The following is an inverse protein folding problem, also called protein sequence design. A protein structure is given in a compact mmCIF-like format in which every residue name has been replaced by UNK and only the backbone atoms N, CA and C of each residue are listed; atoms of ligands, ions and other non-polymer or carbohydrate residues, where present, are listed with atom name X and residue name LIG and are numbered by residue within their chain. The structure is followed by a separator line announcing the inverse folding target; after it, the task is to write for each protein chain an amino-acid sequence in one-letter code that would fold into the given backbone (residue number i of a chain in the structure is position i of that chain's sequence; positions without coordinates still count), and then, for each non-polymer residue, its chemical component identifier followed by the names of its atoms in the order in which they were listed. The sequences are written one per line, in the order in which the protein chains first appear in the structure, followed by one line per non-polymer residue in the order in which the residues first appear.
data_IF_154650822118
#
_entry.id   IF_154650822118
#
_cell.length_a   1.000
_cell.length_b   1.000
_cell.length_c   1.000
_cell.angle_alpha   90.00
_cell.angle_beta   90.00
_cell.angle_gamma   90.00
#
_symmetry.space_group_name_H-M   'P 1'
#
loop_
_entity.id
_entity.type
_entity.pdbx_description
1 polymer ?
#
# COMPACT_ATOMS: atom_id res chain seq x y z
N UNK A 1 18.38 -5.44 -2.53
CA UNK A 1 17.19 -5.03 -3.30
C UNK A 1 15.95 -5.57 -1.83
N UNK A 2 15.93 -3.73 -0.94
CA UNK A 2 15.22 -4.33 0.22
C UNK A 2 13.66 -4.37 0.02
N UNK A 3 13.28 -5.61 0.34
CA UNK A 3 11.54 -5.42 0.93
C UNK A 3 11.40 -4.02 1.29
N UNK A 4 10.87 -3.14 0.58
CA UNK A 4 10.64 -2.08 1.63
C UNK A 4 9.23 -2.15 2.05
N UNK A 5 9.49 -2.35 3.31
CA UNK A 5 8.44 -3.19 4.40
C UNK A 5 7.04 -2.17 4.09
N UNK A 6 6.07 -2.58 3.39
CA UNK A 6 4.91 -1.62 3.36
C UNK A 6 4.60 -1.07 4.08
N UNK A 7 4.63 -1.31 5.48
CA UNK A 7 4.57 -0.63 6.56
C UNK A 7 5.47 0.95 6.45
N UNK A 8 6.32 0.25 6.45
CA UNK A 8 7.72 1.65 6.39
C UNK A 8 7.23 2.76 5.09
N UNK A 9 6.77 2.59 4.25
CA UNK A 9 6.30 3.28 3.25
C UNK A 9 4.97 3.79 3.17
N UNK A 10 3.70 3.53 3.93
CA UNK A 10 3.04 3.88 4.69
C UNK A 10 3.15 4.94 6.10
N UNK A 11 4.16 4.58 6.78
CA UNK A 11 4.88 5.48 7.96
C UNK A 11 5.42 6.71 7.05
N UNK A 12 6.33 6.58 6.48
CA UNK A 12 7.02 7.40 5.41
C UNK A 12 6.01 8.67 4.81
N UNK A 13 4.53 8.02 4.18
CA UNK A 13 4.30 9.39 3.96
C UNK A 13 3.36 9.51 5.05
N UNK A 14 3.10 8.85 5.95
CA UNK A 14 2.35 9.95 6.82
C UNK A 14 3.37 10.91 7.21
N UNK A 15 4.72 10.99 7.58
CA UNK A 15 5.11 11.85 8.02
C UNK A 15 5.12 12.75 7.20
N UNK A 16 5.34 12.91 5.80
CA UNK A 16 5.65 13.43 4.74
C UNK A 16 4.18 14.25 4.48
N UNK A 17 2.89 14.17 4.77
CA UNK A 17 1.32 14.31 4.87
C UNK A 17 1.44 15.53 6.64
N UNK A 18 2.17 14.96 7.37
CA UNK A 18 1.98 16.06 8.32
C UNK A 18 2.99 17.34 8.35
N UNK A 19 3.81 16.99 7.57
CA UNK A 19 4.95 17.95 7.07
C UNK A 19 4.52 18.93 5.97
N UNK A 20 3.13 18.74 5.44
CA UNK A 20 2.71 19.43 4.47
C UNK A 20 1.22 20.20 5.03
N UNK A 21 1.26 19.57 6.25
CA UNK A 21 -0.10 20.33 7.08
C UNK A 21 0.53 21.26 7.80
N UNK A 22 1.33 21.26 7.81
CA UNK A 22 2.12 22.39 8.81
C UNK A 22 2.27 23.86 8.48
N UNK A 23 1.83 24.87 8.94
CA UNK A 23 1.83 26.11 7.97
C UNK A 23 3.53 26.89 8.22
N UNK A 24 4.19 27.12 7.06
CA UNK A 24 5.29 27.75 7.31
C UNK A 24 6.91 26.90 7.00
N UNK A 25 6.43 25.58 6.39
CA UNK A 25 7.26 24.84 5.85
C UNK A 25 7.74 24.82 4.05
N UNK A 26 6.74 25.03 3.36
CA UNK A 26 6.81 25.79 2.24
C UNK A 26 6.43 27.19 1.51
N UNK A 27 7.61 27.89 2.11
CA UNK A 27 7.35 29.73 1.62
C UNK A 27 7.63 29.75 0.11
N UNK A 28 7.86 28.89 -0.65
CA UNK A 28 8.79 28.66 -2.03
C UNK A 28 8.17 27.69 -3.43
N UNK A 29 8.59 27.86 -4.22
CA UNK A 29 7.81 26.94 -5.34
C UNK A 29 7.76 25.35 -5.16
N UNK A 30 6.09 25.13 -5.87
CA UNK A 30 5.71 24.17 -5.65
C UNK A 30 5.87 22.59 -5.79
N UNK A 31 6.81 23.17 -7.46
CA UNK A 31 7.54 21.74 -8.48
C UNK A 31 8.93 21.39 -7.52
N UNK A 32 9.63 22.04 -7.14
CA UNK A 32 11.21 21.74 -6.87
C UNK A 32 10.63 21.31 -4.81
N UNK A 33 9.85 21.61 -4.36
CA UNK A 33 9.60 21.35 -3.00
C UNK A 33 9.09 20.08 -2.65
N UNK A 34 8.23 19.32 -3.55
CA UNK A 34 7.65 18.03 -3.66
C UNK A 34 8.92 16.93 -3.19
N UNK A 35 9.82 17.06 -4.07
CA UNK A 35 11.03 15.95 -4.39
C UNK A 35 12.00 16.31 -2.89
N UNK A 36 12.19 17.42 -2.22
CA UNK A 36 13.05 17.62 -1.20
C UNK A 36 12.29 16.74 -0.11
N UNK A 37 10.98 17.54 0.18
CA UNK A 37 10.00 17.02 1.36
C UNK A 37 9.59 15.89 1.16
N UNK A 38 9.88 14.84 -0.07
CA UNK A 38 9.65 13.45 0.51
C UNK A 38 11.20 12.43 0.59
N UNK A 39 12.03 13.62 0.04
CA UNK A 39 13.58 12.83 0.36
C UNK A 39 13.63 12.95 2.59
N UNK A 40 13.30 14.47 2.64
CA UNK A 40 13.41 15.11 4.20
C UNK A 40 12.82 13.95 4.76
N UNK A 41 11.29 13.54 4.37
CA UNK A 41 10.29 12.54 5.26
C UNK A 41 11.37 11.22 5.11
N UNK A 42 12.02 10.87 4.38
CA UNK A 42 12.30 9.35 4.00
C UNK A 42 13.83 9.42 5.23
N UNK A 43 14.63 10.67 4.98
CA UNK A 43 15.44 10.72 6.22
C UNK A 43 15.04 10.42 7.44
N UNK A 44 13.90 11.02 7.61
CA UNK A 44 13.64 11.27 9.33
C UNK A 44 13.00 9.85 9.63
N UNK A 45 11.72 9.22 8.47
CA UNK A 45 11.12 7.92 8.30
C UNK A 45 12.43 6.91 8.92
N UNK A 46 13.50 6.81 8.29
CA UNK A 46 15.02 6.29 8.23
C UNK A 46 15.25 5.77 9.78
N UNK A 47 15.28 7.34 10.36
CA UNK A 47 15.75 7.29 11.90
C UNK A 47 14.91 7.19 13.20
N UNK A 48 13.41 7.22 12.81
CA UNK A 48 12.56 7.03 13.68
C UNK A 48 12.34 5.73 13.86
N UNK A 49 11.95 4.99 12.34
CA UNK A 49 11.47 3.83 12.40
C UNK A 49 12.20 2.14 12.79
N UNK A 50 13.33 2.29 12.94
CA UNK A 50 13.68 1.41 13.63
C UNK A 50 13.72 1.34 15.10
N UNK A 51 13.63 2.51 15.79
CA UNK A 51 12.86 2.76 17.11
C UNK A 51 11.60 2.32 17.52
N UNK A 52 10.89 2.14 16.21
CA UNK A 52 9.49 1.79 16.87
C UNK A 52 9.57 0.15 17.26
N UNK A 53 8.02 -0.23 18.18
CA UNK A 53 8.05 -1.60 18.84
C UNK A 53 7.75 -2.45 17.82
N UNK A 54 8.23 -3.97 17.46
CA UNK A 54 7.63 -4.41 17.00
C UNK A 54 5.92 -5.01 16.15
N UNK A 55 5.32 -4.28 17.36
CA UNK A 55 3.70 -4.36 17.44
C UNK A 55 3.38 -3.62 16.03
N UNK A 56 4.70 -2.26 16.24
CA UNK A 56 3.76 -1.21 15.37
C UNK A 56 4.37 -1.23 13.77
N UNK A 57 5.80 -1.69 13.88
CA UNK A 57 6.11 -2.05 12.85
C UNK A 57 5.87 -3.04 11.67
N UNK A 58 4.75 -3.87 12.54
CA UNK A 58 4.10 -4.86 12.10
C UNK A 58 2.64 -5.25 11.99
N UNK A 59 2.06 -3.75 12.07
CA UNK A 59 0.99 -3.58 12.33
C UNK A 59 0.09 -3.35 11.10
N UNK A 60 -1.26 -4.87 11.12
CA UNK A 60 -2.02 -4.83 10.11
C UNK A 60 -3.02 -4.58 10.40
N UNK A 61 -4.35 -4.55 9.44
CA UNK A 61 -5.77 -4.86 9.96
C UNK A 61 -6.12 -6.28 10.60
N UNK A 62 -4.97 -7.51 10.25
CA UNK A 62 -5.69 -8.77 10.59
C UNK A 62 -5.30 -9.07 12.29
N UNK A 63 -3.91 -8.19 12.64
CA UNK A 63 -3.17 -8.26 13.92
C UNK A 63 -3.93 -6.77 14.78
N UNK A 64 -4.74 -6.00 14.12
CA UNK A 64 -5.25 -4.90 15.03
C UNK A 64 -5.39 -4.73 16.30
N UNK A 65 -5.75 -5.86 16.97
CA UNK A 65 -6.34 -6.04 18.42
C UNK A 65 -4.78 -6.26 19.22
N UNK A 66 -3.78 -6.74 18.62
CA UNK A 66 -2.53 -6.41 19.23
C UNK A 66 -1.06 -5.22 18.92
N UNK A 67 -2.00 -4.17 18.02
CA UNK A 67 -1.08 -3.00 18.13
C UNK A 67 -1.65 -2.23 19.30
N UNK A 68 -0.90 -1.64 20.67
CA UNK A 68 -0.99 -0.40 21.57
C UNK A 68 -1.28 0.89 20.82
N UNK A 69 -2.44 1.15 22.12
CA UNK A 69 -2.41 2.65 21.89
C UNK A 69 -1.27 3.65 22.05
N UNK A 70 -1.33 4.27 20.69
CA UNK A 70 -0.49 5.29 20.59
C UNK A 70 -0.20 6.50 21.59
N UNK A 71 -1.11 6.26 22.89
CA UNK A 71 -0.92 7.22 23.73
C UNK A 71 -0.19 6.60 25.10
N UNK A 72 -0.39 5.16 25.29
CA UNK A 72 0.32 4.61 25.57
C UNK A 72 1.94 3.78 25.31
N UNK A 73 2.34 4.35 24.25
CA UNK A 73 3.43 4.02 23.54
C UNK A 73 4.41 5.06 24.70
N UNK A 74 5.47 3.97 25.34
CA UNK A 74 6.93 4.75 25.80
C UNK A 74 7.90 5.31 24.75
N UNK A 75 7.38 6.67 23.82
CA UNK A 75 8.60 7.25 22.87
C UNK A 75 9.31 7.98 23.51
N UNK A 76 10.17 7.10 24.57
CA UNK A 76 11.31 7.56 25.26
C UNK A 76 12.49 7.12 24.86
N UNK A 77 12.51 6.69 23.62
CA UNK A 77 13.71 6.09 22.89
C UNK A 77 13.46 6.48 21.40
N UNK A 78 13.24 7.97 21.30
CA UNK A 78 13.14 8.28 20.18
C UNK A 78 14.62 9.23 20.14
N UNK A 79 15.34 8.64 18.54
CA UNK A 79 16.61 8.96 18.66
C UNK A 79 16.68 10.63 18.27
N UNK A 80 17.90 11.21 18.83
CA UNK A 80 17.82 12.36 19.17
C UNK A 80 18.49 13.51 17.65
N UNK A 81 19.16 12.25 16.97
CA UNK A 81 18.83 12.96 15.09
C UNK A 81 17.70 13.27 14.89
N UNK A 82 16.63 12.78 15.09
CA UNK A 82 15.32 12.84 14.88
C UNK A 82 14.76 14.29 15.15
N UNK A 83 14.71 14.06 16.64
CA UNK A 83 14.58 15.09 17.46
C UNK A 83 15.46 16.57 17.47
N UNK A 84 16.56 16.43 17.25
CA UNK A 84 17.71 17.76 16.89
C UNK A 84 17.28 17.89 15.03
N UNK A 85 17.08 17.08 14.42
CA UNK A 85 16.37 17.89 13.07
C UNK A 85 15.20 18.23 13.04
N UNK A 86 13.89 18.18 14.13
CA UNK A 86 12.65 18.52 14.08
C UNK A 86 12.60 20.01 14.92
N UNK A 87 13.86 19.99 15.79
CA UNK A 87 13.84 21.32 16.51
C UNK A 87 14.76 22.22 15.39
N UNK A 88 15.80 21.61 14.87
CA UNK A 88 16.41 22.80 14.23
C UNK A 88 15.48 23.19 12.66
N UNK A 89 14.27 22.58 11.86
CA UNK A 89 13.44 22.62 11.54
C UNK A 89 12.51 23.95 11.70
N UNK A 90 12.45 24.19 12.85
CA UNK A 90 11.66 24.78 13.47
C UNK A 90 10.05 24.39 13.49
N UNK A 91 9.91 22.47 13.18
CA UNK A 91 8.88 22.06 13.45
C UNK A 91 7.97 21.67 14.58
N UNK A 92 8.92 21.82 15.54
CA UNK A 92 9.05 21.34 16.96
C UNK A 92 9.67 22.49 17.66
N UNK A 93 9.11 22.84 19.21
CA UNK A 93 9.81 23.57 19.97
C UNK A 93 10.92 22.89 21.17
N UNK A 94 10.41 21.82 21.56
CA UNK A 94 11.18 21.17 22.49
C UNK A 94 10.53 19.36 22.12
N UNK A 95 11.27 18.62 22.66
CA UNK A 95 11.48 17.46 22.51
C UNK A 95 9.40 17.01 22.88
N UNK A 96 9.08 17.56 23.74
CA UNK A 96 7.58 17.15 24.22
C UNK A 96 6.78 17.20 23.04
N UNK A 97 7.02 18.29 22.23
CA UNK A 97 6.13 18.47 20.97
C UNK A 97 7.11 17.59 19.62
N UNK A 98 7.83 17.72 19.88
CA UNK A 98 8.11 15.97 18.41
C UNK A 98 7.83 15.05 19.17
N UNK A 99 7.62 14.39 20.80
CA UNK A 99 6.85 13.39 20.67
C UNK A 99 5.52 13.83 20.60
N UNK A 100 4.80 15.16 20.74
CA UNK A 100 3.55 15.26 20.62
C UNK A 100 3.27 14.59 18.76
N UNK A 101 4.36 15.49 17.61
CA UNK A 101 4.07 14.89 16.69
C UNK A 101 4.35 13.92 16.23
N UNK A 102 5.36 13.12 16.88
CA UNK A 102 5.27 11.50 16.22
C UNK A 102 4.36 10.89 16.73
N UNK A 103 3.50 11.06 17.77
CA UNK A 103 2.36 10.87 18.15
C UNK A 103 1.35 10.51 17.23
N UNK A 104 0.96 12.03 16.62
CA UNK A 104 0.55 12.11 15.56
C UNK A 104 0.15 11.30 14.00
N UNK A 105 1.76 11.34 14.13
CA UNK A 105 2.27 10.18 12.86
C UNK A 105 2.03 8.99 12.72
N UNK A 106 2.26 8.37 14.20
CA UNK A 106 1.60 6.98 14.16
C UNK A 106 0.48 6.83 14.91
N UNK A 107 -0.40 7.94 14.70
CA UNK A 107 -2.00 7.72 14.72
C UNK A 107 -2.14 7.64 13.60
N UNK A 108 -2.01 8.60 12.49
CA UNK A 108 -2.21 8.27 10.81
C UNK A 108 -2.12 6.66 10.60
N UNK A 109 -0.37 6.60 11.00
CA UNK A 109 -0.28 5.62 10.34
C UNK A 109 -0.93 3.81 10.89
N UNK A 110 -1.29 4.47 12.12
CA UNK A 110 -1.54 2.79 12.44
C UNK A 110 -3.39 3.00 12.06
N UNK A 111 -4.08 4.04 11.69
CA UNK A 111 -5.23 3.68 11.38
C UNK A 111 -5.30 3.80 9.98
N UNK A 112 -4.46 3.86 9.15
CA UNK A 112 -4.10 3.31 7.77
C UNK A 112 -3.75 1.98 7.75
N UNK A 113 -3.07 1.43 8.65
CA UNK A 113 -2.71 0.20 8.35
C UNK A 113 -3.02 -0.89 8.94
N UNK A 114 -4.35 -0.10 9.45
CA UNK A 114 -5.11 -1.50 10.57
C UNK A 114 -6.89 -1.09 9.89
N UNK A 115 -6.60 0.11 8.94
CA UNK A 115 -7.91 -0.21 8.03
C UNK A 115 -8.09 -1.03 7.54
N UNK A 116 -9.25 -1.56 7.66
CA UNK A 116 -10.35 -2.68 6.66
C UNK A 116 -9.76 -3.02 5.29
N UNK A 117 -9.89 -3.61 5.05
CA UNK A 117 -8.82 -4.07 3.71
C UNK A 117 -10.82 -3.48 2.40
N UNK A 118 -10.46 -2.94 1.64
CA UNK A 118 -11.13 -2.27 0.74
C UNK A 118 -12.95 -3.47 0.64
N UNK A 119 -14.20 -2.96 -0.04
CA UNK A 119 -15.15 -3.86 -0.03
C UNK A 119 -14.74 -3.78 -1.42
N UNK A 120 -13.66 -4.92 -2.03
CA UNK A 120 -13.72 -5.31 -3.15
C UNK A 120 -14.45 -4.99 -4.35
N UNK A 121 -16.07 -5.36 -3.90
CA UNK A 121 -16.84 -5.32 -4.53
C UNK A 121 -17.64 -3.65 -5.29
N UNK A 122 -17.05 -2.66 -4.52
CA UNK A 122 -16.98 -1.67 -4.59
C UNK A 122 -16.00 -0.91 -5.38
N UNK A 123 -14.35 -1.68 -5.75
CA UNK A 123 -13.78 -1.20 -6.30
C UNK A 123 -13.36 -0.88 -8.00
N UNK A 124 -14.81 -1.47 -8.29
CA UNK A 124 -14.89 -1.55 -10.11
C UNK A 124 -14.99 -0.60 -10.50
N UNK A 125 -14.06 -0.51 -11.54
CA UNK A 125 -13.57 0.21 -12.74
C UNK A 125 -14.01 0.26 -13.97
N UNK A 126 -14.10 1.13 -15.14
CA UNK A 126 -14.68 0.88 -16.20
C UNK A 126 -13.91 0.71 -17.00
N UNK A 127 -12.32 0.59 -17.14
CA UNK A 127 -11.47 0.00 -17.93
C UNK A 127 -10.60 -1.53 -17.23
N UNK A 128 -10.38 -2.24 -18.17
CA UNK A 128 -9.91 -3.76 -17.63
C UNK A 128 -8.68 -3.24 -16.99
N UNK A 129 -8.14 -3.96 -15.72
CA UNK A 129 -7.17 -3.58 -15.24
C UNK A 129 -5.62 -4.39 -16.04
N UNK A 130 -5.84 -5.29 -16.86
CA UNK A 130 -4.56 -5.84 -17.55
C UNK A 130 -4.31 -4.85 -18.81
N UNK A 131 -5.86 -4.92 -19.58
CA UNK A 131 -5.77 -3.94 -20.98
C UNK A 131 -5.97 -2.84 -21.21
N UNK A 132 -6.39 -2.46 -20.07
CA UNK A 132 -6.45 -0.61 -20.09
C UNK A 132 -7.80 0.00 -21.18
N UNK A 133 -8.13 -0.80 -21.31
CA UNK A 133 -9.32 -0.83 -22.87
C UNK A 133 -10.91 -0.76 -21.74
N UNK A 134 -11.62 0.91 -21.89
CA UNK A 134 -12.95 0.90 -21.61
C UNK A 134 -13.54 -0.01 -22.23
N UNK A 135 -14.18 -0.94 -21.59
CA UNK A 135 -14.80 -2.30 -22.56
C UNK A 135 -15.39 -3.02 -20.89
N UNK A 136 -16.33 -3.99 -21.27
CA UNK A 136 -17.25 -4.71 -19.83
C UNK A 136 -16.01 -5.45 -19.22
N UNK A 137 -16.14 -4.99 -17.93
CA UNK A 137 -15.31 -6.03 -17.23
C UNK A 137 -16.06 -6.48 -15.75
N UNK A 138 -15.26 -7.95 -15.71
CA UNK A 138 -15.84 -9.11 -15.00
C UNK A 138 -15.29 -8.93 -13.98
N UNK A 139 -15.85 -9.77 -12.78
CA UNK A 139 -15.37 -9.73 -10.95
C UNK A 139 -14.36 -10.71 -11.24
N UNK A 140 -12.97 -10.82 -10.71
CA UNK A 140 -12.13 -11.97 -11.38
C UNK A 140 -11.09 -11.52 -9.43
N UNK A 141 -11.21 -13.25 -9.01
CA UNK A 141 -10.45 -13.16 -7.80
C UNK A 141 -8.94 -13.86 -7.75
N UNK A 142 -8.68 -12.63 -7.65
CA UNK A 142 -7.12 -12.88 -7.63
C UNK A 142 -6.36 -14.11 -7.05
N UNK A 143 -6.74 -14.22 -5.57
CA UNK A 143 -6.84 -15.21 -4.96
C UNK A 143 -8.02 -16.06 -5.43
N UNK A 144 -7.79 -17.61 -6.24
CA UNK A 144 -9.05 -17.89 -6.75
C UNK A 144 -9.46 -18.68 -5.13
N UNK A 145 -11.64 -18.67 -5.25
CA UNK A 145 -11.85 -19.53 -3.87
C UNK A 145 -11.25 -20.55 -3.33
N UNK A 146 -11.15 -21.27 -4.62
CA UNK A 146 -10.81 -23.11 -5.05
C UNK A 146 -9.88 -23.05 -3.43
N UNK A 147 -8.78 -22.64 -3.82
CA UNK A 147 -7.26 -22.43 -2.77
C UNK A 147 -7.84 -21.60 -1.54
N UNK A 148 -8.73 -20.72 -1.00
CA UNK A 148 -8.80 -20.33 0.20
C UNK A 148 -8.69 -21.00 1.26
N UNK A 149 -8.83 -22.09 1.34
CA UNK A 149 -8.88 -22.99 2.80
C UNK A 149 -7.27 -23.73 2.97
N UNK A 150 -6.82 -24.09 1.55
CA UNK A 150 -5.27 -24.28 1.41
C UNK A 150 -4.44 -22.85 1.72
N UNK A 151 -4.80 -22.11 1.08
CA UNK A 151 -3.90 -20.59 1.43
C UNK A 151 -3.64 -20.00 3.03
N UNK A 152 -5.20 -20.77 3.68
CA UNK A 152 -4.82 -20.27 4.66
C UNK A 152 -4.17 -21.43 5.76
N UNK A 153 -4.25 -22.86 5.40
CA UNK A 153 -3.48 -23.52 5.81
C UNK A 153 -1.91 -23.70 5.83
N UNK A 154 -1.67 -23.35 4.51
CA UNK A 154 -0.18 -22.31 4.56
C UNK A 154 0.27 -21.52 4.47
N UNK A 155 -1.02 -20.77 5.34
CA UNK A 155 -0.45 -19.63 5.98
C UNK A 155 0.46 -18.45 4.69
N UNK A 156 -0.24 -18.64 3.25
CA UNK A 156 0.05 -17.92 1.93
C UNK A 156 -0.58 -16.57 2.01
N UNK A 157 -1.85 -16.56 2.43
CA UNK A 157 -2.13 -15.49 2.97
C UNK A 157 -2.98 -15.01 3.88
N UNK A 158 -3.12 -13.65 4.55
CA UNK A 158 -4.29 -13.48 5.64
C UNK A 158 -5.90 -13.51 4.97
N UNK A 159 -6.58 -13.84 5.97
CA UNK A 159 -7.94 -13.86 5.75
C UNK A 159 -8.81 -12.49 4.66
N UNK A 160 -8.14 -11.45 4.96
CA UNK A 160 -8.63 -10.69 4.12
C UNK A 160 -7.96 -9.79 3.18
N UNK A 161 -7.07 -10.68 3.00
CA UNK A 161 -6.49 -10.81 1.13
C UNK A 161 -7.16 -11.81 0.42
N UNK A 162 -7.79 -12.61 0.92
CA UNK A 162 -8.83 -13.68 0.15
C UNK A 162 -9.73 -13.45 -0.72
N UNK A 163 -10.35 -11.87 -0.45
CA UNK A 163 -11.26 -11.87 -1.26
C UNK A 163 -10.70 -10.46 -2.42
N UNK A 164 -9.44 -10.43 -2.56
CA UNK A 164 -9.17 -9.29 -3.49
C UNK A 164 -9.25 -9.82 -4.84
N UNK A 165 -9.71 -8.61 -5.93
CA UNK A 165 -10.23 -8.62 -7.05
C UNK A 165 -9.19 -8.05 -7.72
N UNK A 166 -9.62 -8.60 -9.16
CA UNK A 166 -9.06 -7.44 -10.19
C UNK A 166 -10.59 -7.85 -11.47
N UNK A 167 -10.74 -6.72 -12.14
CA UNK A 167 -11.80 -6.04 -13.10
C UNK A 167 -11.48 -6.36 -14.30
N UNK A 168 -11.51 -7.19 -14.95
CA UNK A 168 -11.20 -7.89 -16.01
C UNK A 168 -12.20 -8.16 -17.19
N UNK A 169 -11.27 -7.63 -18.06
CA UNK A 169 -12.55 -7.94 -19.48
C UNK A 169 -12.37 -9.38 -19.64
N UNK A 170 -13.60 -10.06 -20.16
CA UNK A 170 -13.61 -11.21 -20.22
C UNK A 170 -12.38 -12.07 -21.50
N UNK A 171 -11.80 -12.06 -22.14
CA UNK A 171 -10.99 -12.05 -22.87
C UNK A 171 -8.88 -11.50 -21.85
N UNK A 172 -8.88 -11.24 -21.36
CA UNK A 172 -8.00 -10.89 -20.08
C UNK A 172 -8.51 -11.79 -18.96
N UNK A 173 -9.45 -11.96 -18.19
CA UNK A 173 -9.85 -12.40 -17.32
C UNK A 173 -9.40 -14.57 -17.33
N UNK A 174 -10.68 -14.73 -19.14
CA UNK A 174 -9.85 -15.81 -19.92
C UNK A 174 -8.34 -16.12 -20.15
N UNK A 175 -7.11 -15.77 -19.77
CA UNK A 175 -5.76 -15.37 -20.34
C UNK A 175 -5.26 -15.85 -19.10
N UNK A 176 -5.93 -14.85 -17.98
CA UNK A 176 -5.27 -15.27 -17.10
C UNK A 176 -5.18 -16.86 -15.92
N UNK A 177 -6.49 -17.04 -16.71
CA UNK A 177 -6.45 -18.87 -15.88
C UNK A 177 -6.24 -19.55 -17.03
N UNK A 178 -5.63 -19.07 -18.09
CA UNK A 178 -4.61 -20.25 -19.08
C UNK A 178 -3.37 -20.19 -18.95
N UNK A 179 -2.62 -18.96 -18.63
CA UNK A 179 -1.12 -18.52 -18.37
C UNK A 179 -0.71 -19.52 -16.33
N UNK A 180 -1.68 -19.30 -15.68
CA UNK A 180 -1.15 -20.03 -14.77
C UNK A 180 -2.44 -20.66 -13.88
N UNK A 181 -2.57 -21.99 -13.01
CA UNK A 181 -3.00 -22.33 -12.50
C UNK A 181 -3.60 -22.34 -10.94
N UNK A 182 -4.89 -22.55 -10.78
CA UNK A 182 -5.02 -21.29 -9.16
C UNK A 182 -4.50 -21.58 -8.05
N UNK A 183 -3.19 -22.90 -7.63
CA UNK A 183 -2.44 -22.58 -6.86
C UNK A 183 -1.01 -21.49 -7.41
N UNK A 184 -0.32 -20.95 -8.25
CA UNK A 184 0.09 -20.46 -9.05
C UNK A 184 -0.35 -19.00 -8.64
N UNK A 185 -1.29 -18.67 -9.03
CA UNK A 185 -2.13 -17.46 -8.88
C UNK A 185 -2.24 -17.07 -7.76
N UNK A 186 -2.51 -18.07 -6.32
CA UNK A 186 -2.34 -17.53 -5.04
C UNK A 186 -1.34 -17.29 -4.63
N UNK A 187 0.05 -18.22 -5.10
CA UNK A 187 1.41 -18.07 -4.69
C UNK A 187 2.20 -16.80 -4.94
N UNK A 188 1.94 -17.01 -6.58
CA UNK A 188 3.00 -16.08 -7.15
C UNK A 188 2.30 -14.63 -8.17
N UNK A 189 1.31 -14.95 -7.96
CA UNK A 189 0.43 -14.14 -8.71
C UNK A 189 -1.07 -13.25 -8.54
N UNK A 190 -1.26 -13.06 -7.01
CA UNK A 190 -2.25 -12.64 -6.54
C UNK A 190 -2.73 -10.92 -6.03
N UNK A 191 -1.72 -10.37 -7.33
CA UNK A 191 -2.04 -9.27 -7.41
C UNK A 191 -1.83 -8.80 -8.72
N UNK A 192 -2.68 -7.45 -9.08
CA UNK A 192 -2.42 -7.39 -10.66
C UNK A 192 -1.01 -6.84 -10.99
N UNK A 193 -0.62 -6.39 -10.30
CA UNK A 193 1.24 -5.80 -10.64
C UNK A 193 2.23 -6.98 -10.99
N UNK A 194 1.46 -8.39 -9.91
CA UNK A 194 2.31 -9.42 -9.94
C UNK A 194 2.17 -10.00 -11.62
N UNK A 195 0.52 -10.10 -11.76
CA UNK A 195 0.44 -10.57 -13.04
C UNK A 195 1.04 -9.91 -13.89
N UNK A 196 0.99 -8.67 -14.01
CA UNK A 196 1.93 -7.66 -14.57
C UNK A 196 3.53 -7.70 -15.07
N UNK A 197 3.77 -8.31 -14.30
CA UNK A 197 5.46 -8.80 -14.44
C UNK A 197 5.71 -9.99 -14.94
N UNK A 198 4.64 -11.12 -15.46
CA UNK A 198 4.74 -12.19 -16.32
C UNK A 198 5.14 -11.60 -17.93
N UNK A 199 6.00 -12.18 -18.26
CA UNK A 199 6.14 -11.67 -19.50
C UNK A 199 4.97 -12.44 -20.83
N UNK A 200 4.31 -13.34 -20.57
CA UNK A 200 3.38 -14.22 -20.87
C UNK A 200 1.89 -13.11 -21.26
N UNK A 201 1.93 -12.09 -20.47
CA UNK A 201 0.56 -11.31 -19.82
C UNK A 201 0.96 -9.82 -20.37
N UNK A 202 2.20 -9.82 -20.14
CA UNK A 202 2.92 -8.09 -21.23
C UNK A 202 2.47 -8.63 -22.44
N UNK A 203 3.19 -9.71 -23.44
CA UNK A 203 2.75 -9.79 -24.75
C UNK A 203 0.80 -10.01 -24.81
N UNK A 204 0.46 -10.55 -24.36
CA UNK A 204 -1.08 -10.59 -24.46
C UNK A 204 -1.62 -9.03 -24.38
N UNK A 205 -1.36 -8.70 -23.00
CA UNK A 205 -1.41 -6.81 -22.95
C UNK A 205 -1.38 -6.10 -24.08
N UNK A 206 -0.03 -6.31 -24.82
CA UNK A 206 0.32 -5.52 -25.85
C UNK A 206 -0.39 -5.92 -27.08
N UNK A 207 -0.95 -6.41 -27.41
CA UNK A 207 -1.74 -7.86 -28.85
C UNK A 207 -3.64 -7.53 -28.10
N UNK A 208 -3.76 -7.35 -26.88
CA UNK A 208 -5.21 -7.30 -26.75
C UNK A 208 -5.71 -5.54 -26.27
N UNK A 209 -4.77 -5.36 -26.12
CA UNK A 209 -5.67 -3.57 -25.81
C UNK A 209 -5.65 -2.74 -27.31
N UNK A 210 -4.87 -3.10 -28.32
CA UNK A 210 -5.18 -2.90 -29.83
C UNK A 210 -6.17 -3.03 -30.30
N UNK A 211 -6.83 -4.55 -29.82
CA UNK A 211 -7.97 -4.57 -30.56
C UNK A 211 -9.67 -4.35 -30.37
N UNK A 212 -10.17 -3.57 -31.31
CA UNK A 212 -11.55 -3.24 -31.80
C UNK A 212 -12.14 -4.03 -30.63
N UNK A 213 -13.20 -3.45 -29.72
CA UNK A 213 -14.35 -3.96 -28.76
C UNK A 213 -15.58 -3.48 -29.81
N UNK A 214 -16.28 -4.53 -30.65
CA UNK A 214 -17.62 -4.36 -30.96
C UNK A 214 -18.51 -4.85 -30.44
N UNK A 215 -19.29 -3.64 -29.65
CA UNK A 215 -20.43 -4.61 -29.05
C UNK A 215 -21.67 -5.14 -30.52
N UNK A 216 -21.34 -6.07 -30.50
CA UNK A 216 -22.76 -6.91 -31.67
C UNK A 216 -24.12 -6.24 -30.89
N UNK A 217 -24.36 -5.33 -31.17
CA UNK A 217 -25.97 -4.85 -31.18
C UNK A 217 -26.67 -6.50 -31.84
N UNK A 218 -27.54 -6.91 -31.21
CA UNK A 218 -27.73 -8.38 -30.93
C UNK A 218 -28.87 -8.45 -32.19
#
# INVERSE_FOLDING_TARGET
MTDENAQYAVFNQSLARRFLSQPGILDSDPIDNSSSLDDFALYLASEAWPALPPSIRSATYDHRGEVPDVDTLGLETVPTAFVDTLISCGIADDVDDVVAFLRKVLADYIEEVTAPPPVWSKTRTSECEICEREVPVTYHHLIPREVHTKALKKNWHSEGMLNSVAWLCRPCHSTVHRVANNEELAKQFYTVDRLLEREDIQKWRKYISKQRWSVKRG
#
